data_IF_141128472450
#
_entry.id   IF_141128472450
#
_cell.length_a   1.000
_cell.length_b   1.000
_cell.length_c   1.000
_cell.angle_alpha   90.00
_cell.angle_beta   90.00
_cell.angle_gamma   90.00
#
_symmetry.space_group_name_H-M   'P 1'
#
loop_
_entity.id
_entity.type
_entity.pdbx_description
1 polymer ?
#
# COMPACT_ATOMS: atom_id res chain seq x y z
N UNK A 1 -13.46 -14.96 2.55
CA UNK A 1 -13.19 -15.95 3.20
C UNK A 1 -11.50 -16.52 2.29
N UNK A 2 -10.97 -16.12 2.58
CA UNK A 2 -9.38 -16.57 2.15
C UNK A 2 -8.98 -17.96 2.34
N UNK A 3 -9.67 -19.37 2.15
CA UNK A 3 -10.04 -20.41 2.26
C UNK A 3 -8.29 -20.84 1.65
N UNK A 4 -7.72 -20.16 0.03
CA UNK A 4 -6.80 -20.85 -0.47
C UNK A 4 -5.42 -20.29 0.37
N UNK A 5 -5.31 -19.46 0.92
CA UNK A 5 -3.78 -18.72 1.60
C UNK A 5 -3.94 -19.72 3.01
N UNK A 6 -4.85 -20.21 3.84
CA UNK A 6 -5.30 -21.38 4.90
C UNK A 6 -4.37 -22.61 4.41
N UNK A 7 -3.47 -22.96 4.91
CA UNK A 7 -3.03 -24.14 5.19
C UNK A 7 -4.46 -25.32 5.07
N UNK A 8 -4.15 -26.11 3.45
CA UNK A 8 -5.49 -27.43 3.65
C UNK A 8 -4.96 -28.18 4.38
N UNK A 9 -5.93 -28.59 5.14
CA UNK A 9 -5.96 -29.50 6.42
C UNK A 9 -4.30 -30.88 6.47
N UNK A 10 -4.19 -31.10 7.59
CA UNK A 10 -3.04 -31.67 7.73
C UNK A 10 -3.11 -32.67 8.16
N UNK A 11 -4.39 -33.67 8.47
CA UNK A 11 -4.81 -34.56 9.51
C UNK A 11 -3.49 -35.31 9.34
N UNK A 12 -2.70 -35.50 8.96
CA UNK A 12 -1.51 -36.57 8.81
C UNK A 12 -0.06 -36.05 9.07
N UNK A 13 0.34 -35.00 8.62
CA UNK A 13 1.51 -34.05 8.69
C UNK A 13 1.89 -33.76 9.80
N UNK A 14 3.46 -33.55 10.17
CA UNK A 14 4.05 -33.21 11.02
C UNK A 14 3.90 -32.07 10.60
N UNK A 15 3.52 -30.85 11.67
CA UNK A 15 2.92 -29.55 11.75
C UNK A 15 4.37 -28.75 11.52
N UNK A 16 4.95 -28.12 10.47
CA UNK A 16 6.21 -26.83 10.32
C UNK A 16 5.55 -25.64 10.88
N UNK A 17 6.35 -25.25 11.96
CA UNK A 17 5.80 -23.76 12.07
C UNK A 17 6.21 -22.84 11.43
N UNK A 18 7.49 -23.13 10.61
CA UNK A 18 7.97 -22.02 10.22
C UNK A 18 7.08 -21.55 8.48
N UNK A 19 6.13 -22.85 8.05
CA UNK A 19 4.92 -22.53 7.05
C UNK A 19 4.07 -21.98 7.47
N UNK A 20 3.65 -22.26 8.44
CA UNK A 20 2.82 -21.55 9.04
C UNK A 20 3.10 -20.34 9.66
N UNK A 21 4.01 -19.55 10.31
CA UNK A 21 4.25 -18.40 10.06
C UNK A 21 4.63 -17.74 8.82
N UNK A 22 4.78 -18.29 7.81
CA UNK A 22 5.12 -17.65 6.28
C UNK A 22 3.37 -17.70 5.95
N UNK A 23 2.50 -18.70 6.06
CA UNK A 23 1.38 -17.96 5.35
C UNK A 23 0.64 -17.26 6.15
N UNK A 24 0.90 -17.03 7.78
CA UNK A 24 -0.08 -15.86 8.42
C UNK A 24 0.31 -14.82 8.37
N UNK A 25 1.64 -14.17 7.62
CA UNK A 25 2.83 -13.75 7.63
C UNK A 25 1.74 -13.00 5.91
N UNK A 26 1.94 -13.84 4.95
CA UNK A 26 1.35 -13.52 4.08
C UNK A 26 -0.32 -13.20 3.78
N UNK A 27 -1.12 -13.59 4.56
CA UNK A 27 -2.42 -13.40 4.95
C UNK A 27 -2.57 -11.66 5.47
N UNK A 28 -1.51 -11.45 6.26
CA UNK A 28 -1.30 -10.12 6.90
C UNK A 28 -1.17 -9.35 5.93
N UNK A 29 -0.03 -9.51 5.10
CA UNK A 29 -0.07 -8.55 4.23
C UNK A 29 -1.02 -8.22 2.86
N UNK A 30 -1.96 -9.36 3.17
CA UNK A 30 -3.48 -8.75 1.93
C UNK A 30 -4.22 -7.94 2.63
N UNK A 31 -3.59 -7.23 3.72
CA UNK A 31 -4.55 -5.97 3.85
C UNK A 31 -6.12 -6.35 5.21
N UNK A 32 -5.80 -7.66 5.46
CA UNK A 32 -6.61 -8.16 6.62
C UNK A 32 -6.22 -7.30 8.10
N UNK A 33 -6.37 -6.76 8.38
CA UNK A 33 -6.52 -5.69 9.40
C UNK A 33 -6.16 -6.05 10.66
N UNK A 34 -6.82 -7.10 10.96
CA UNK A 34 -6.40 -8.29 12.38
C UNK A 34 -6.55 -9.55 12.06
N UNK A 35 -5.50 -10.23 12.49
CA UNK A 35 -5.03 -11.34 12.32
C UNK A 35 -4.69 -11.98 13.77
N UNK A 36 -5.84 -12.90 14.03
CA UNK A 36 -5.09 -13.40 15.50
C UNK A 36 -5.21 -15.03 15.70
N UNK A 37 -4.00 -15.72 15.91
CA UNK A 37 -3.93 -17.37 15.72
C UNK A 37 -3.99 -17.63 17.02
N UNK A 38 -4.55 -18.83 17.64
CA UNK A 38 -4.32 -19.09 18.63
C UNK A 38 -4.28 -20.99 18.61
N UNK A 39 -3.22 -21.49 19.13
CA UNK A 39 -3.06 -22.92 19.01
C UNK A 39 -3.68 -23.49 20.36
N UNK A 40 -4.99 -24.79 20.28
CA UNK A 40 -5.54 -25.06 21.69
C UNK A 40 -4.98 -26.78 21.43
N UNK A 41 -5.43 -27.70 22.28
CA UNK A 41 -5.00 -29.25 22.79
C UNK A 41 -6.27 -29.98 21.75
N UNK A 42 -5.32 -30.58 20.51
CA UNK A 42 -6.38 -31.49 19.87
C UNK A 42 -7.31 -32.56 20.73
N UNK A 43 -8.28 -32.85 20.27
CA UNK A 43 -8.93 -34.03 21.11
C UNK A 43 -8.29 -35.39 21.15
N UNK A 44 -7.27 -35.41 20.13
CA UNK A 44 -6.35 -36.49 19.60
C UNK A 44 -5.19 -36.44 20.34
N UNK A 45 -4.62 -37.42 21.11
CA UNK A 45 -3.54 -37.21 21.81
C UNK A 45 -2.06 -37.13 20.50
N UNK A 46 -1.23 -35.69 21.11
CA UNK A 46 -0.34 -35.36 20.81
C UNK A 46 -0.83 -34.39 19.29
N UNK A 47 -2.12 -34.36 19.82
CA UNK A 47 -3.27 -33.27 17.91
C UNK A 47 -3.07 -32.00 18.76
N UNK A 48 -3.15 -31.15 17.91
CA UNK A 48 -3.68 -29.54 18.02
C UNK A 48 -4.27 -28.90 17.46
N UNK A 49 -5.12 -28.20 17.84
CA UNK A 49 -6.48 -27.29 17.09
C UNK A 49 -5.75 -25.60 16.45
N UNK A 50 -5.51 -25.23 15.71
CA UNK A 50 -5.42 -23.82 15.21
C UNK A 50 -6.22 -23.23 14.85
N UNK A 51 -6.25 -22.60 15.64
CA UNK A 51 -7.67 -21.27 15.41
C UNK A 51 -7.00 -20.18 14.91
N UNK A 52 -7.83 -19.90 13.76
CA UNK A 52 -7.41 -18.55 13.02
C UNK A 52 -8.75 -17.49 12.99
N UNK A 53 -8.11 -16.13 13.61
CA UNK A 53 -9.28 -15.28 13.50
C UNK A 53 -8.82 -14.02 12.69
N UNK A 54 -10.10 -13.47 11.33
CA UNK A 54 -9.94 -13.14 10.78
C UNK A 54 -10.49 -11.57 10.83
N UNK A 55 -10.11 -10.18 11.68
CA UNK A 55 -11.06 -9.37 11.01
C UNK A 55 -10.81 -8.40 10.11
N UNK A 56 -11.57 -8.44 9.25
CA UNK A 56 -11.55 -7.40 8.01
C UNK A 56 -12.45 -5.75 8.04
N UNK A 57 -11.25 -5.17 7.64
CA UNK A 57 -11.54 -4.18 6.91
C UNK A 57 -11.48 -3.96 5.95
N UNK A 58 -12.45 -3.92 5.04
CA UNK A 58 -12.58 -3.66 3.26
C UNK A 58 -12.69 -2.64 3.48
N UNK A 59 -12.44 -1.12 3.90
CA UNK A 59 -12.56 -0.25 4.10
C UNK A 59 -12.11 0.88 5.09
N UNK A 60 -11.11 1.69 4.14
CA UNK A 60 -10.88 2.82 5.55
C UNK A 60 -10.43 4.24 4.62
N UNK A 61 -10.83 5.14 5.48
CA UNK A 61 -10.68 6.41 5.00
C UNK A 61 -9.83 7.32 6.07
N UNK A 62 -8.91 8.24 6.05
CA UNK A 62 -8.13 9.02 6.87
C UNK A 62 -8.35 10.60 5.82
N UNK A 63 -8.22 11.41 6.99
CA UNK A 63 -8.16 13.02 6.55
C UNK A 63 -6.95 13.12 7.18
N UNK A 64 -6.26 14.00 6.52
CA UNK A 64 -4.93 14.55 7.30
C UNK A 64 -4.60 15.89 6.93
N UNK A 65 -3.93 16.64 7.83
CA UNK A 65 -3.94 17.95 7.41
C UNK A 65 -2.30 18.65 7.94
N UNK A 66 -1.52 19.21 7.19
CA UNK A 66 -0.14 19.19 7.71
C UNK A 66 0.54 20.90 7.41
N UNK A 67 1.17 21.43 7.68
CA UNK A 67 1.84 22.38 7.56
C UNK A 67 3.55 22.69 7.29
N UNK A 68 3.65 21.77 6.74
CA UNK A 68 5.29 20.88 6.63
C UNK A 68 5.96 21.00 5.03
N UNK A 69 5.01 21.83 4.24
CA UNK A 69 5.15 22.65 2.88
C UNK A 69 6.35 23.60 2.71
N UNK A 70 6.76 23.85 1.74
CA UNK A 70 7.47 25.31 1.37
C UNK A 70 6.80 26.66 1.40
N UNK A 71 6.92 27.64 1.44
CA UNK A 71 6.11 28.79 1.42
C UNK A 71 5.52 28.75 0.36
N UNK A 72 6.53 28.39 -0.81
CA UNK A 72 6.09 28.40 -2.35
C UNK A 72 4.82 27.77 -2.41
N UNK A 73 4.82 26.42 -2.06
CA UNK A 73 3.22 25.71 -2.35
C UNK A 73 2.60 25.84 -1.37
N UNK A 74 2.41 26.51 -0.34
CA UNK A 74 1.62 26.65 0.49
C UNK A 74 1.49 26.52 1.46
N UNK A 75 1.15 27.56 2.75
CA UNK A 75 1.68 27.08 3.99
C UNK A 75 0.56 25.29 4.90
N UNK A 76 -0.35 25.10 4.15
CA UNK A 76 -1.44 24.40 4.62
C UNK A 76 -1.50 23.23 3.18
N UNK A 77 -1.50 21.92 3.82
CA UNK A 77 -1.89 20.60 2.82
C UNK A 77 -2.73 20.48 4.02
N UNK A 78 -4.39 19.91 3.15
CA UNK A 78 -5.37 19.02 3.35
C UNK A 78 -5.12 17.55 2.48
N UNK A 79 -5.32 16.46 2.43
CA UNK A 79 -4.96 15.14 2.39
C UNK A 79 -6.25 14.16 2.62
N UNK A 80 -6.59 13.15 1.76
CA UNK A 80 -7.83 12.04 1.98
C UNK A 80 -6.96 11.21 1.52
N UNK A 81 -6.98 10.03 2.12
CA UNK A 81 -6.09 8.94 1.98
C UNK A 81 -7.39 7.60 2.02
N UNK A 82 -7.68 6.73 1.15
CA UNK A 82 -8.73 5.82 1.17
C UNK A 82 -8.02 4.40 1.16
N UNK A 83 -8.36 3.14 1.77
CA UNK A 83 -7.67 1.95 1.89
C UNK A 83 -9.22 1.20 1.43
N UNK A 84 -9.32 0.40 0.26
CA UNK A 84 -10.47 -0.51 -0.14
C UNK A 84 -9.37 -1.95 -0.39
N UNK A 85 -10.20 -2.80 0.53
CA UNK A 85 -9.81 -4.31 0.08
C UNK A 85 -11.05 -5.29 -0.31
N UNK A 86 -11.04 -5.83 -1.66
CA UNK A 86 -12.16 -6.69 -1.71
C UNK A 86 -11.91 -7.78 -0.69
N UNK A 87 -13.57 -8.35 -0.85
CA UNK A 87 -13.53 -9.75 0.07
C UNK A 87 -13.45 -11.22 -0.38
N UNK A 88 -12.52 -11.00 -1.25
CA UNK A 88 -12.25 -12.71 -2.50
C UNK A 88 -11.36 -12.95 -1.89
N UNK A 89 -11.34 -14.34 -2.28
CA UNK A 89 -9.92 -15.16 -1.25
C UNK A 89 -8.86 -14.62 -1.98
N UNK A 90 -8.38 -14.31 -3.09
CA UNK A 90 -7.11 -13.03 -3.52
C UNK A 90 -7.48 -11.84 -3.38
N UNK A 91 -7.52 -11.40 -2.06
CA UNK A 91 -8.08 -9.62 -2.20
C UNK A 91 -6.89 -9.00 -2.75
N UNK A 92 -7.43 -8.02 -3.64
CA UNK A 92 -7.55 -6.96 -4.05
C UNK A 92 -7.32 -5.72 -2.92
N UNK A 93 -6.24 -5.24 -2.67
CA UNK A 93 -6.06 -3.97 -2.08
C UNK A 93 -6.06 -2.56 -3.21
N UNK A 94 -6.63 -1.56 -3.20
CA UNK A 94 -6.54 -0.12 -3.63
C UNK A 94 -6.46 0.62 -2.79
N UNK A 95 -5.43 1.70 -2.87
CA UNK A 95 -4.93 2.98 -2.15
C UNK A 95 -5.04 3.87 -3.08
N UNK A 96 -6.18 4.56 -2.72
CA UNK A 96 -5.52 6.55 -2.77
C UNK A 96 -5.42 7.47 -2.33
N UNK A 97 -4.75 8.29 -2.46
CA UNK A 97 -4.32 9.47 -1.79
C UNK A 97 -4.80 10.31 -2.67
N UNK A 98 -5.52 11.68 -2.15
CA UNK A 98 -5.51 13.14 -3.14
C UNK A 98 -5.13 13.79 -2.15
N UNK A 99 -4.33 15.00 -2.15
CA UNK A 99 -3.71 16.39 -1.75
C UNK A 99 -3.74 17.43 -2.18
N UNK A 100 -4.14 18.50 -1.70
CA UNK A 100 -4.09 19.84 -1.86
C UNK A 100 -2.99 20.91 -0.97
N UNK A 101 -2.91 21.85 -1.63
CA UNK A 101 -2.03 22.49 -0.64
C UNK A 101 -2.45 23.83 -1.15
N UNK A 102 -2.62 24.79 0.24
CA UNK A 102 -3.73 26.42 0.10
C UNK A 102 -2.73 27.30 1.31
N UNK A 103 -2.75 28.76 1.01
CA UNK A 103 -3.65 29.57 0.00
C UNK A 103 -3.43 29.89 -0.96
N UNK A 104 -2.02 29.12 -1.70
CA UNK A 104 -1.55 29.72 -3.22
C UNK A 104 -2.36 29.09 -3.98
N UNK A 105 -2.86 29.80 -5.00
CA UNK A 105 -4.02 29.35 -6.24
C UNK A 105 -3.32 27.86 -6.69
N UNK A 106 -3.62 26.78 -6.75
CA UNK A 106 -3.01 25.85 -7.97
C UNK A 106 -1.27 25.24 -7.19
N UNK A 107 -1.27 25.66 -5.71
CA UNK A 107 0.37 25.91 -5.51
C UNK A 107 0.20 24.24 -5.48
N UNK A 108 -0.57 23.23 -4.94
CA UNK A 108 0.08 21.87 -5.23
C UNK A 108 -1.25 21.05 -5.02
N UNK A 109 -1.86 20.20 -6.30
CA UNK A 109 -2.84 19.49 -6.45
C UNK A 109 -1.99 17.96 -6.80
N UNK A 110 -2.17 16.89 -5.84
CA UNK A 110 -1.86 15.05 -6.44
C UNK A 110 -2.28 14.78 -5.71
N UNK A 111 -2.33 13.21 -6.40
CA UNK A 111 -2.76 12.30 -6.64
C UNK A 111 -2.38 10.88 -6.58
N UNK A 112 -2.67 9.81 -5.94
CA UNK A 112 -1.69 8.27 -6.39
C UNK A 112 -3.14 7.45 -5.91
N UNK A 113 -3.32 6.78 -7.27
CA UNK A 113 -3.88 5.45 -6.69
C UNK A 113 -3.03 4.34 -7.08
N UNK A 114 -2.98 3.25 -6.33
CA UNK A 114 -2.13 2.04 -6.45
C UNK A 114 -3.37 0.91 -6.03
N UNK A 115 -2.94 -0.29 -6.70
CA UNK A 115 -3.08 -1.50 -7.24
C UNK A 115 -2.61 -2.84 -6.44
N UNK A 116 -3.19 -3.80 -5.75
CA UNK A 116 -2.20 -4.73 -5.28
C UNK A 116 -2.92 -6.36 -5.01
N UNK A 117 -2.54 -7.25 -6.06
CA UNK A 117 -3.29 -8.39 -5.67
C UNK A 117 -2.06 -9.40 -6.08
N UNK A 118 -2.30 -10.01 -4.57
CA UNK A 118 -1.96 -11.44 -4.69
C UNK A 118 -1.88 -12.77 -5.60
N UNK A 119 -1.06 -12.92 -6.86
CA UNK A 119 -1.28 -13.66 -7.91
C UNK A 119 -1.21 -15.40 -7.56
N UNK A 120 -0.34 -15.40 -6.75
CA UNK A 120 -0.21 -16.64 -6.41
C UNK A 120 0.10 -16.92 -4.82
N UNK A 121 -0.19 -18.19 -4.35
CA UNK A 121 -0.20 -19.02 -2.96
C UNK A 121 1.11 -18.60 -2.27
N UNK A 122 1.99 -18.40 -2.84
CA UNK A 122 3.64 -18.68 -2.03
C UNK A 122 4.10 -17.21 -1.91
N UNK A 123 3.21 -15.66 -1.85
CA UNK A 123 3.21 -14.53 -2.21
C UNK A 123 3.93 -13.78 -2.95
N UNK A 124 3.50 -14.32 -4.25
CA UNK A 124 3.85 -13.62 -5.56
C UNK A 124 2.65 -12.40 -5.63
N UNK A 125 3.12 -11.33 -5.85
CA UNK A 125 2.31 -10.55 -6.29
C UNK A 125 2.38 -9.21 -6.91
N UNK A 126 1.16 -9.14 -7.87
CA UNK A 126 1.17 -7.56 -8.77
C UNK A 126 0.86 -6.57 -8.69
N UNK A 127 1.81 -5.64 -8.54
CA UNK A 127 1.13 -3.81 -8.55
C UNK A 127 1.43 -3.01 -9.16
N UNK A 128 -0.09 -1.98 -9.26
CA UNK A 128 0.51 -1.01 -10.20
C UNK A 128 0.21 0.07 -9.80
N UNK A 129 0.67 1.25 -10.20
CA UNK A 129 0.59 2.30 -9.11
C UNK A 129 0.87 3.96 -10.53
N UNK A 130 -0.77 4.68 -10.30
CA UNK A 130 -0.37 6.04 -10.59
C UNK A 130 -0.45 7.23 -9.71
N UNK A 131 0.43 8.17 -10.33
CA UNK A 131 1.06 9.20 -9.78
C UNK A 131 0.37 10.83 -10.59
N UNK A 132 -0.19 11.52 -9.84
CA UNK A 132 -0.37 13.15 -10.78
C UNK A 132 0.22 13.66 -9.78
N UNK A 133 0.94 14.91 -9.83
CA UNK A 133 1.13 16.03 -9.23
C UNK A 133 1.10 16.86 -10.24
N UNK A 134 0.13 18.59 -9.88
CA UNK A 134 0.56 19.91 -10.44
C UNK A 134 1.06 20.47 -9.16
N UNK A 135 2.08 21.30 -9.56
CA UNK A 135 2.75 22.28 -8.65
C UNK A 135 2.87 23.78 -9.53
N UNK A 136 1.92 24.85 -9.13
CA UNK A 136 2.13 26.34 -9.13
C UNK A 136 3.05 26.94 -8.06
N UNK A 137 3.93 27.56 -8.83
CA UNK A 137 4.22 28.30 -7.72
C UNK A 137 5.25 29.69 -7.96
N UNK A 138 5.09 30.49 -7.11
CA UNK A 138 4.47 32.13 -7.34
C UNK A 138 6.29 32.76 -6.99
N UNK A 139 6.76 33.61 -7.54
CA UNK A 139 8.37 34.55 -7.33
C UNK A 139 9.40 33.23 -6.69
N UNK A 140 9.72 32.51 -8.08
CA UNK A 140 10.60 32.01 -7.69
C UNK A 140 12.04 32.26 -7.64
N UNK A 141 11.95 33.55 -8.55
CA UNK A 141 12.95 34.75 -9.08
C UNK A 141 12.82 35.96 -8.05
N UNK A 142 12.41 36.44 -7.13
CA UNK A 142 12.07 37.77 -6.79
C UNK A 142 13.08 38.96 -7.32
N UNK A 143 14.13 38.56 -7.49
CA UNK A 143 14.72 39.57 -8.70
C UNK A 143 14.67 39.83 -10.34
N UNK A 144 13.45 38.98 -10.45
CA UNK A 144 13.37 39.56 -11.89
C UNK A 144 11.87 40.49 -11.74
N UNK A 145 11.90 41.52 -12.09
CA UNK A 145 10.49 42.15 -12.41
C UNK A 145 9.61 41.66 -13.25
N UNK A 146 8.61 41.37 -12.88
CA UNK A 146 7.74 40.22 -12.98
C UNK A 146 6.68 39.07 -12.29
N UNK A 147 5.40 39.35 -12.08
CA UNK A 147 5.08 37.89 -11.54
C UNK A 147 5.35 36.47 -12.21
N UNK A 148 6.77 36.32 -11.78
CA UNK A 148 7.00 34.68 -12.87
C UNK A 148 6.44 33.89 -12.48
N UNK A 149 5.03 33.08 -13.06
CA UNK A 149 5.07 31.58 -12.38
C UNK A 149 5.20 30.13 -12.59
N UNK A 150 5.74 29.49 -11.93
CA UNK A 150 6.52 28.81 -12.71
C UNK A 150 5.35 27.49 -12.68
N UNK A 151 4.85 26.12 -13.40
CA UNK A 151 3.96 25.76 -13.71
C UNK A 151 5.00 24.03 -13.72
N UNK A 152 4.37 23.00 -13.14
CA UNK A 152 5.14 21.38 -13.17
C UNK A 152 4.20 21.11 -13.20
N UNK A 153 3.60 19.85 -14.35
CA UNK A 153 3.31 18.82 -14.10
C UNK A 153 3.75 17.43 -13.92
N UNK A 154 3.44 16.52 -13.03
CA UNK A 154 4.09 15.39 -13.19
C UNK A 154 3.26 14.25 -13.34
N UNK A 155 3.41 13.05 -13.79
CA UNK A 155 2.61 11.77 -14.19
C UNK A 155 3.63 10.70 -13.86
N UNK A 156 3.10 9.97 -13.24
CA UNK A 156 4.39 8.41 -13.02
C UNK A 156 3.06 7.41 -12.91
N UNK A 157 3.62 6.21 -13.88
CA UNK A 157 3.12 4.94 -13.91
C UNK A 157 4.21 3.67 -13.48
N UNK A 158 3.82 2.93 -12.40
CA UNK A 158 4.65 1.34 -12.54
C UNK A 158 3.77 0.28 -12.75
N UNK A 159 4.70 -0.66 -12.69
CA UNK A 159 3.81 -1.47 -12.72
C UNK A 159 5.32 -2.70 -12.14
N UNK A 160 4.76 -3.51 -10.96
CA UNK A 160 5.67 -4.61 -10.42
C UNK A 160 5.73 -5.89 -10.25
N UNK A 161 6.04 -6.90 -9.89
CA UNK A 161 5.83 -8.40 -9.38
C UNK A 161 7.18 -8.46 -8.06
N UNK A 162 6.25 -8.34 -6.83
CA UNK A 162 6.82 -9.13 -6.05
C UNK A 162 7.02 -9.94 -4.91
N UNK A 163 7.98 -10.66 -4.72
CA UNK A 163 7.95 -12.04 -4.10
C UNK A 163 8.82 -11.95 -3.15
N UNK A 164 8.46 -12.24 -1.98
CA UNK A 164 9.06 -12.80 -0.23
C UNK A 164 10.25 -13.71 -0.51
N UNK A 165 11.14 -13.70 -0.85
CA UNK A 165 12.37 -15.00 -0.67
C UNK A 165 12.36 -15.40 0.59
N UNK A 166 12.88 -13.99 1.65
CA UNK A 166 12.32 -14.49 3.07
C UNK A 166 11.55 -13.67 3.51
N UNK A 167 10.07 -14.47 4.66
CA UNK A 167 9.21 -13.91 5.35
C UNK A 167 9.37 -14.60 6.47
N UNK A 168 10.01 -13.86 7.60
CA UNK A 168 9.52 -14.43 9.14
C UNK A 168 9.42 -13.31 9.75
N UNK A 169 9.15 -13.28 11.19
CA UNK A 169 8.20 -12.09 12.01
C UNK A 169 9.56 -11.18 12.13
N UNK A 170 10.77 -11.37 12.21
CA UNK A 170 11.87 -10.58 12.73
C UNK A 170 12.29 -10.07 11.37
N UNK A 171 12.43 -10.68 9.91
CA UNK A 171 13.40 -10.70 8.68
C UNK A 171 12.62 -10.99 7.65
N UNK A 172 12.64 -9.78 6.95
CA UNK A 172 11.39 -9.95 5.81
C UNK A 172 12.83 -9.64 4.68
N UNK A 173 13.22 -10.58 3.52
CA UNK A 173 13.98 -9.94 2.00
C UNK A 173 12.65 -10.10 1.11
N UNK A 174 12.67 -9.36 -0.10
CA UNK A 174 11.45 -9.07 -0.86
C UNK A 174 12.44 -9.07 -2.35
N UNK A 175 11.95 -9.81 -3.18
CA UNK A 175 12.67 -9.41 -4.09
C UNK A 175 11.23 -8.56 -5.24
N UNK A 176 11.72 -7.59 -5.56
CA UNK A 176 10.81 -6.78 -6.61
C UNK A 176 11.50 -6.44 -7.87
N UNK A 177 10.77 -6.71 -8.68
CA UNK A 177 11.35 -6.01 -10.69
C UNK A 177 9.92 -5.29 -11.32
N UNK A 178 10.11 -4.32 -11.65
CA UNK A 178 9.39 -3.89 -11.87
C UNK A 178 9.61 -2.69 -13.76
N UNK A 179 8.85 -2.14 -13.96
CA UNK A 179 9.50 -1.03 -15.14
C UNK A 179 8.43 0.77 -14.49
N UNK A 180 8.55 1.24 -14.69
CA UNK A 180 8.03 2.64 -14.55
C UNK A 180 7.99 3.61 -16.22
N UNK A 181 7.50 4.68 -15.98
CA UNK A 181 7.29 5.69 -16.91
C UNK A 181 6.86 7.34 -16.52
N UNK A 182 7.90 8.00 -16.40
CA UNK A 182 7.12 9.27 -16.08
C UNK A 182 7.43 10.31 -16.67
N UNK A 183 6.53 11.05 -16.64
CA UNK A 183 6.46 12.29 -17.59
C UNK A 183 6.46 13.40 -16.89
N UNK A 184 7.46 14.70 -16.93
CA UNK A 184 6.98 15.78 -16.56
C UNK A 184 7.56 16.79 -17.68
N UNK A 185 6.45 17.55 -16.76
CA UNK A 185 6.77 19.20 -18.03
C UNK A 185 6.93 20.27 -16.91
N UNK A 186 7.84 21.48 -17.37
CA UNK A 186 7.82 22.12 -16.84
C UNK A 186 7.86 23.71 -17.35
N UNK A 187 7.06 24.63 -17.47
CA UNK A 187 6.87 26.35 -17.83
C UNK A 187 6.90 27.03 -16.62
N UNK A 188 7.49 28.02 -17.09
CA UNK A 188 8.55 29.03 -16.78
C UNK A 188 7.66 30.29 -17.39
#
# INVERSE_FOLDING_TARGET
MTKELIPKDNKNKIFKFDELERQLLLIRRTGVANLTSTLSKGSKKGGSILTIKLDKIPFSTSIFTNTHLSEKLGDYQVGIRNTFTTKTSKPIKVNSLAKYAFPVEDGLIGGVISFEKPIANKGLSFSALYAYTKTETKDLFPDVSGDSVNKGDSEYISLSLGYPIILKRNTALNFDIGTSIQNSKSDF
#
